data_IF_510186905411
#
_entry.id   IF_510186905411
#
_cell.length_a   1.000
_cell.length_b   1.000
_cell.length_c   1.000
_cell.angle_alpha   90.00
_cell.angle_beta   90.00
_cell.angle_gamma   90.00
#
_symmetry.space_group_name_H-M   'P 1'
#
loop_
_entity.id
_entity.type
_entity.pdbx_description
1 polymer ?
#
# COMPACT_ATOMS: atom_id res chain seq x y z
N UNK A 1 3.39 0.15 -30.76
CA UNK A 1 4.74 -0.38 -30.04
C UNK A 1 5.21 0.02 -29.28
N UNK A 2 6.16 1.45 -29.34
CA UNK A 2 6.52 2.02 -28.30
C UNK A 2 5.55 2.29 -27.13
N UNK A 3 4.29 2.90 -26.99
CA UNK A 3 3.56 2.51 -25.73
C UNK A 3 3.67 1.34 -25.15
N UNK A 4 3.02 0.86 -26.03
CA UNK A 4 3.30 -0.83 -25.36
C UNK A 4 4.56 -1.60 -24.35
N UNK A 5 5.64 -0.86 -25.12
CA UNK A 5 6.70 -1.33 -24.62
C UNK A 5 6.72 -0.17 -23.03
N UNK A 6 6.51 0.61 -23.25
CA UNK A 6 6.44 1.81 -21.83
C UNK A 6 5.12 1.31 -20.88
N UNK A 7 4.29 0.99 -21.12
CA UNK A 7 3.34 0.23 -20.24
C UNK A 7 3.48 -0.68 -19.29
N UNK A 8 4.36 -1.83 -20.29
CA UNK A 8 4.87 -2.99 -19.77
C UNK A 8 6.02 -2.46 -18.91
N UNK A 9 6.79 -1.35 -19.26
CA UNK A 9 7.79 -1.44 -18.23
C UNK A 9 7.69 -0.83 -16.90
N UNK A 10 6.53 0.42 -17.05
CA UNK A 10 5.72 0.78 -15.76
C UNK A 10 4.96 -0.06 -15.15
N UNK A 11 4.48 -1.05 -15.38
CA UNK A 11 3.77 -2.22 -14.90
C UNK A 11 4.91 -2.93 -13.97
N UNK A 12 6.21 -3.50 -14.60
CA UNK A 12 7.26 -4.10 -13.97
C UNK A 12 7.57 -3.34 -12.59
N UNK A 13 7.66 -1.91 -12.82
CA UNK A 13 8.17 -1.11 -11.92
C UNK A 13 7.62 -0.87 -11.15
N UNK A 14 6.13 -0.57 -11.02
CA UNK A 14 5.31 -0.86 -10.15
C UNK A 14 5.02 -2.24 -9.31
N UNK A 15 5.14 -3.50 -9.73
CA UNK A 15 5.59 -4.52 -8.92
C UNK A 15 6.42 -4.58 -8.25
N UNK A 16 7.80 -3.74 -8.51
CA UNK A 16 9.08 -3.59 -7.62
C UNK A 16 8.88 -2.92 -6.76
N UNK A 17 8.33 -1.73 -6.94
CA UNK A 17 7.96 -0.66 -5.86
C UNK A 17 6.88 -1.55 -4.94
N UNK A 18 6.05 -1.97 -5.09
CA UNK A 18 4.98 -2.82 -4.19
C UNK A 18 5.60 -3.67 -3.22
N UNK A 19 6.49 -4.67 -4.13
CA UNK A 19 7.24 -5.05 -3.18
C UNK A 19 8.24 -4.64 -2.07
N UNK A 20 8.59 -3.44 -2.73
CA UNK A 20 9.25 -2.70 -1.62
C UNK A 20 8.73 -2.10 -0.85
N UNK A 21 7.41 -1.81 -0.97
CA UNK A 21 6.34 -1.06 -0.01
C UNK A 21 6.31 -2.25 0.98
N UNK A 22 6.00 -3.88 0.36
CA UNK A 22 5.53 -4.65 1.21
C UNK A 22 6.89 -4.74 2.43
N UNK A 23 7.99 -5.05 1.89
CA UNK A 23 9.28 -5.12 2.92
C UNK A 23 9.45 -3.89 3.83
N UNK A 24 8.95 -2.71 3.35
CA UNK A 24 9.33 -1.67 4.82
C UNK A 24 7.98 -1.52 5.66
N UNK A 25 6.64 -2.27 4.96
CA UNK A 25 5.61 -2.60 6.17
C UNK A 25 5.91 -3.63 6.56
N UNK A 26 6.67 -4.40 6.59
CA UNK A 26 7.15 -5.54 7.29
C UNK A 26 8.29 -4.85 8.38
N UNK A 27 9.12 -4.19 8.01
CA UNK A 27 10.33 -3.85 8.86
C UNK A 27 9.60 -2.75 9.62
N UNK A 28 8.66 -2.15 9.42
CA UNK A 28 7.92 -0.83 10.20
C UNK A 28 8.64 0.52 10.09
N UNK A 29 9.00 0.39 8.85
CA UNK A 29 10.00 2.24 8.65
C UNK A 29 8.70 2.73 7.44
N UNK A 30 7.85 3.58 8.59
CA UNK A 30 6.95 4.18 7.92
C UNK A 30 7.46 5.48 7.33
N UNK A 31 8.54 6.09 7.64
CA UNK A 31 8.83 7.09 6.91
C UNK A 31 9.63 6.67 5.34
N UNK A 32 9.90 5.16 5.40
CA UNK A 32 10.24 4.88 3.94
C UNK A 32 8.95 4.63 3.04
N UNK A 33 7.95 3.99 3.84
CA UNK A 33 6.79 3.57 2.93
C UNK A 33 6.26 4.90 2.71
N UNK A 34 6.24 6.00 3.65
CA UNK A 34 5.69 7.62 3.08
C UNK A 34 5.99 7.70 1.75
N UNK A 35 7.96 7.86 1.33
CA UNK A 35 8.37 7.93 0.26
C UNK A 35 8.05 7.34 -0.82
N UNK A 36 7.82 5.83 -0.58
CA UNK A 36 7.39 4.91 -1.73
C UNK A 36 5.95 5.18 -1.74
N UNK A 37 5.06 5.55 -0.94
CA UNK A 37 3.81 6.04 -1.26
C UNK A 37 3.86 7.07 -2.33
N UNK A 38 4.22 7.75 -2.55
CA UNK A 38 4.52 9.49 -3.08
C UNK A 38 4.71 8.91 -4.87
N UNK A 39 6.52 8.00 -4.58
CA UNK A 39 7.00 7.43 -5.46
C UNK A 39 5.74 6.21 -6.79
N UNK A 40 4.96 5.68 -6.11
CA UNK A 40 3.98 5.37 -6.48
C UNK A 40 2.60 6.01 -7.08
N UNK A 41 2.35 6.91 -6.76
CA UNK A 41 1.04 7.96 -6.84
C UNK A 41 1.66 8.71 -8.39
N UNK A 42 2.66 8.92 -8.31
CA UNK A 42 3.74 9.70 -9.91
C UNK A 42 3.48 8.31 -10.68
N UNK A 43 4.16 7.07 -10.62
CA UNK A 43 4.08 5.99 -11.43
C UNK A 43 2.23 5.30 -11.93
N UNK A 44 1.58 5.70 -10.94
CA UNK A 44 0.64 5.22 -11.52
C UNK A 44 -0.31 6.47 -12.34
N UNK A 45 -0.17 7.69 -12.05
CA UNK A 45 -0.43 8.62 -13.06
C UNK A 45 0.09 8.49 -14.39
N UNK A 46 1.64 7.80 -14.71
CA UNK A 46 2.74 7.68 -16.04
C UNK A 46 1.94 6.63 -16.43
N UNK A 47 1.61 5.46 -15.59
CA UNK A 47 0.97 4.05 -16.05
C UNK A 47 -0.54 4.47 -16.86
N UNK A 48 -1.19 5.36 -16.36
CA UNK A 48 -2.46 5.66 -16.92
C UNK A 48 -2.95 6.24 -17.97
N UNK A 49 -1.93 7.30 -18.14
CA UNK A 49 -1.13 8.33 -19.18
C UNK A 49 -0.64 7.48 -20.38
N UNK A 50 -0.37 6.36 -20.12
CA UNK A 50 0.72 5.56 -20.83
C UNK A 50 -0.65 4.28 -22.05
N UNK A 51 -1.43 3.78 -20.75
CA UNK A 51 -2.61 3.41 -21.10
C UNK A 51 -3.50 3.83 -22.14
N UNK A 52 -3.89 5.06 -21.51
CA UNK A 52 -4.70 6.12 -22.53
C UNK A 52 -4.24 6.18 -23.70
N UNK A 53 -2.97 6.32 -24.28
CA UNK A 53 -2.23 6.78 -25.23
C UNK A 53 -2.48 5.22 -25.63
N UNK A 54 -2.23 3.96 -25.49
CA UNK A 54 -2.11 3.02 -26.12
C UNK A 54 -2.42 2.55 -26.57
N UNK A 55 -4.63 2.90 -25.58
CA UNK A 55 -5.69 2.32 -25.94
C UNK A 55 -6.12 3.09 -27.29
N UNK A 56 -5.55 4.20 -27.45
CA UNK A 56 -5.91 4.78 -29.15
C UNK A 56 -5.24 4.78 -30.33
N UNK A 57 -4.16 3.93 -29.83
CA UNK A 57 -3.08 3.64 -31.00
C UNK A 57 -3.70 2.07 -31.42
N UNK A 58 -4.21 1.43 -30.57
CA UNK A 58 -4.29 0.08 -30.75
C UNK A 58 -5.55 -0.68 -32.07
N UNK A 59 -4.77 -1.52 -32.74
CA UNK A 59 -5.83 -2.13 -33.79
C UNK A 59 -6.33 -3.34 -33.78
N UNK A 60 -7.41 -3.72 -33.53
CA UNK A 60 -7.92 -5.56 -33.00
C UNK A 60 -6.77 -6.68 -33.03
N UNK A 61 -6.00 -6.61 -33.72
CA UNK A 61 -4.84 -7.31 -33.83
C UNK A 61 -3.65 -7.56 -32.71
N UNK A 62 -3.90 -6.60 -31.62
CA UNK A 62 -3.20 -6.41 -30.87
C UNK A 62 -3.61 -7.05 -29.00
N UNK A 63 -5.11 -7.50 -29.60
CA UNK A 63 -5.99 -7.77 -28.39
C UNK A 63 -5.15 -8.79 -27.16
N UNK A 64 -4.80 -9.43 -27.72
CA UNK A 64 -3.63 -10.48 -26.65
C UNK A 64 -2.94 -10.12 -26.12
N UNK A 65 -2.08 -8.77 -26.23
CA UNK A 65 -1.23 -8.05 -25.81
C UNK A 65 -1.91 -7.27 -25.06
N UNK A 66 -3.00 -6.78 -25.15
CA UNK A 66 -4.00 -5.86 -24.25
C UNK A 66 -4.21 -6.55 -22.59
N UNK A 67 -4.76 -8.36 -23.30
CA UNK A 67 -4.72 -8.91 -22.12
C UNK A 67 -4.00 -9.35 -21.37
N UNK A 68 -2.60 -9.52 -21.93
CA UNK A 68 -1.85 -9.75 -20.64
C UNK A 68 -1.34 -9.11 -20.28
N UNK A 69 -1.03 -7.71 -20.44
CA UNK A 69 -0.75 -6.35 -20.02
C UNK A 69 -1.79 -6.18 -18.70
N UNK A 70 -4.05 -6.16 -19.08
CA UNK A 70 -4.63 -6.64 -18.15
C UNK A 70 -4.58 -7.21 -16.92
N UNK A 71 -3.65 -8.59 -17.37
CA UNK A 71 -3.29 -9.72 -15.97
C UNK A 71 -2.44 -9.05 -15.58
N UNK A 72 -1.23 -8.41 -15.90
CA UNK A 72 -0.15 -7.50 -15.54
C UNK A 72 -0.72 -6.46 -14.41
N UNK A 73 -1.46 -5.86 -14.49
CA UNK A 73 -2.26 -4.87 -13.80
C UNK A 73 -2.89 -5.50 -12.73
N UNK A 74 -3.90 -6.60 -12.81
CA UNK A 74 -4.43 -7.53 -11.90
C UNK A 74 -3.23 -8.18 -10.89
N UNK A 75 -2.56 -8.42 -10.81
CA UNK A 75 -1.17 -8.88 -10.25
C UNK A 75 -0.75 -7.24 -9.41
N UNK A 76 -0.86 -6.19 -9.97
CA UNK A 76 -0.36 -4.70 -9.12
C UNK A 76 -1.41 -4.71 -8.40
N UNK A 77 -2.85 -4.97 -8.82
CA UNK A 77 -4.01 -4.88 -7.84
C UNK A 77 -3.54 -5.77 -6.84
N UNK A 78 -3.14 -6.84 -6.59
CA UNK A 78 -3.55 -7.65 -5.74
C UNK A 78 -2.26 -7.33 -4.40
N UNK A 79 -1.53 -7.18 -5.15
CA UNK A 79 -0.22 -6.77 -4.08
C UNK A 79 -0.62 -5.46 -3.44
N UNK A 80 -0.88 -4.63 -4.13
CA UNK A 80 -1.34 -3.22 -3.33
C UNK A 80 -2.65 -3.56 -2.31
N UNK A 81 -3.42 -4.61 -2.85
CA UNK A 81 -4.60 -5.19 -2.08
C UNK A 81 -3.61 -5.52 -0.51
N UNK A 82 -2.94 -6.41 -0.48
CA UNK A 82 -1.97 -7.09 0.18
C UNK A 82 -1.58 -6.17 1.23
N UNK A 83 -0.64 -5.26 0.36
CA UNK A 83 -0.10 -3.73 1.46
C UNK A 83 -1.14 -3.43 2.11
N UNK A 84 -2.02 -2.70 1.43
CA UNK A 84 -2.97 -1.97 2.41
C UNK A 84 -3.89 -3.15 3.64
N UNK A 85 -4.43 -4.22 3.48
CA UNK A 85 -4.80 -5.27 4.68
C UNK A 85 -3.27 -4.77 5.74
N UNK A 86 -2.26 -5.28 5.19
CA UNK A 86 -0.71 -5.52 6.33
C UNK A 86 -1.02 -3.59 6.86
N UNK A 87 -0.98 -2.90 6.23
CA UNK A 87 -0.84 -1.32 6.87
C UNK A 87 -2.17 -1.35 7.98
N UNK A 88 -3.33 -1.71 7.67
CA UNK A 88 -4.66 -1.34 8.19
C UNK A 88 -4.40 -2.44 9.64
N UNK A 89 -4.22 -3.87 9.90
CA UNK A 89 -3.39 -4.63 10.27
C UNK A 89 -2.66 -3.84 11.96
N UNK A 90 -1.64 -3.55 11.11
CA UNK A 90 -1.20 -2.71 12.22
C UNK A 90 -1.04 -1.79 12.91
N UNK A 91 -2.16 -0.91 12.32
CA UNK A 91 -3.09 0.15 12.88
C UNK A 91 -3.62 0.21 13.71
N UNK A 92 -4.85 -1.27 13.86
CA UNK A 92 -5.16 -1.77 14.70
C UNK A 92 -5.11 -2.66 15.48
N UNK A 93 -3.14 -3.06 15.43
CA UNK A 93 -2.58 -3.66 16.61
C UNK A 93 -2.04 -2.53 17.24
N UNK A 94 -1.67 -1.47 16.95
CA UNK A 94 -1.17 -0.27 17.75
C UNK A 94 -2.17 0.20 18.70
N UNK A 95 -3.41 0.67 17.49
CA UNK A 95 -4.22 0.95 18.35
C UNK A 95 -4.78 0.15 19.32
N UNK A 96 -4.63 -1.16 19.73
CA UNK A 96 -5.34 -2.10 21.26
C UNK A 96 -4.15 -1.96 21.67
N UNK A 97 -3.26 -2.02 21.75
CA UNK A 97 -2.00 -1.60 22.57
C UNK A 97 -2.16 -0.53 23.01
N UNK A 98 -2.52 0.83 22.67
CA UNK A 98 -2.32 1.91 23.11
C UNK A 98 -3.87 2.20 24.14
N UNK A 99 -4.68 1.41 23.57
CA UNK A 99 -5.87 1.62 24.52
C UNK A 99 -5.83 0.70 25.37
N UNK A 100 -4.92 -0.72 25.67
CA UNK A 100 -4.47 -1.85 26.61
C UNK A 100 -3.98 -0.74 27.74
N UNK A 101 -2.76 0.16 27.16
CA UNK A 101 -1.98 0.17 27.99
C UNK A 101 -2.50 1.53 29.27
N UNK A 102 -3.25 2.59 28.19
CA UNK A 102 -4.01 3.49 28.96
C UNK A 102 -5.16 3.28 29.56
N UNK A 103 -6.04 2.21 29.13
CA UNK A 103 -6.70 1.76 30.29
C UNK A 103 -6.13 1.10 31.64
N UNK A 104 -5.00 0.55 31.59
CA UNK A 104 -4.15 -0.19 32.41
C UNK A 104 -3.70 1.22 33.67
N UNK A 105 -3.38 2.05 32.77
CA UNK A 105 -2.63 3.34 33.84
C UNK A 105 -3.79 3.70 34.00
N UNK A 106 -5.03 4.03 33.68
CA UNK A 106 -6.37 4.56 34.61
C UNK A 106 -6.72 3.40 35.60
N UNK A 107 -6.48 2.73 35.51
CA UNK A 107 -7.13 1.72 36.30
C UNK A 107 -6.44 1.39 37.82
N UNK A 108 -5.06 1.82 37.24
CA UNK A 108 -4.16 1.48 38.33
C UNK A 108 -4.32 2.98 39.17
N UNK A 109 -4.57 4.19 38.50
CA UNK A 109 -4.85 5.02 38.93
C UNK A 109 -5.89 5.22 39.85
N UNK A 110 -7.07 4.81 39.19
CA UNK A 110 -8.37 4.46 40.59
C UNK A 110 -7.84 3.62 41.59
N UNK A 111 -7.20 2.75 41.60
CA UNK A 111 -6.87 2.17 43.09
C UNK A 111 -5.85 2.90 43.75
N UNK A 112 -5.05 3.87 43.30
CA UNK A 112 -4.65 4.77 44.15
C UNK A 112 -5.40 5.63 44.43
N UNK A 113 -5.72 6.54 43.80
CA UNK A 113 -6.90 7.46 44.21
C UNK A 113 -8.11 6.94 45.32
N UNK A 114 -7.92 5.34 45.42
CA UNK A 114 -9.24 4.76 46.50
C UNK A 114 -8.36 4.54 47.61
N UNK A 115 -6.81 4.14 47.63
CA UNK A 115 -6.06 3.66 48.80
C UNK A 115 -5.38 5.11 49.19
N UNK A 116 -5.53 6.11 48.55
CA UNK A 116 -5.09 7.28 49.44
C UNK A 116 -6.14 8.27 49.71
N UNK A 117 -7.10 7.72 49.54
CA UNK A 117 -8.69 8.39 50.25
C UNK A 117 -8.67 7.75 51.81
N UNK A 118 -8.32 7.01 52.38
CA UNK A 118 -8.44 5.78 53.62
C UNK A 118 -7.00 6.69 54.53
N UNK A 119 -7.63 7.90 54.62
CA UNK A 119 -6.50 8.67 55.62
C UNK A 119 -7.26 9.49 56.14
#
# INVERSE_FOLDING_TARGET
MEHLSKVSTLSDRLTQLLDQEFSALQEKTFDEVEELQNNKFNLMQELQLAWDLMRQDISDSEAQVISELTEKLGVCREKHLRNSLLLNKQMEITRNLLNAITRKTSDNASVYDKLGKLT
#
